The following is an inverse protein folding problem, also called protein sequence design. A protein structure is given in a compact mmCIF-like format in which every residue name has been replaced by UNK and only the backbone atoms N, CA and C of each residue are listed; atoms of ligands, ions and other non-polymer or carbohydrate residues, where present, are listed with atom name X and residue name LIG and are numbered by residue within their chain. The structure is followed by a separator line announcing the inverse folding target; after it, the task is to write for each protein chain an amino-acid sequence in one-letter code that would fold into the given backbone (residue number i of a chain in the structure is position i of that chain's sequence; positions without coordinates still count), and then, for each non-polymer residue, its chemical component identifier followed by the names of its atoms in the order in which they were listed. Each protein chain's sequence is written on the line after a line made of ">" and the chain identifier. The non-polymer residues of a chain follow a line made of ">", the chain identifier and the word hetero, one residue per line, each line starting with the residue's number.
data_IF_951425101577
#
_entry.id   IF_951425101577
#
_cell.length_a   1.000
_cell.length_b   1.000
_cell.length_c   1.000
_cell.angle_alpha   90.00
_cell.angle_beta   90.00
_cell.angle_gamma   90.00
#
_symmetry.space_group_name_H-M   'P 1'
#
loop_
_entity.id
_entity.type
_entity.pdbx_description
1 polymer ?
#
# COMPACT_ATOMS: atom_id res chain seq x y z
N UNK A 1 7.09 -41.57 -31.21
CA UNK A 1 6.38 -40.89 -31.92
C UNK A 1 6.10 -39.77 -30.29
N UNK A 2 7.07 -39.02 -29.61
CA UNK A 2 6.67 -37.92 -28.73
C UNK A 2 7.23 -36.94 -28.65
N UNK A 3 7.76 -36.31 -29.54
CA UNK A 3 8.74 -35.36 -30.06
C UNK A 3 7.51 -33.91 -30.70
N UNK A 4 6.48 -33.71 -31.12
CA UNK A 4 6.25 -32.71 -31.73
C UNK A 4 4.99 -32.40 -30.94
N UNK A 5 4.21 -32.89 -30.26
CA UNK A 5 3.22 -32.53 -29.05
C UNK A 5 3.98 -31.57 -28.19
N UNK A 6 5.33 -32.03 -27.40
CA UNK A 6 5.68 -31.12 -26.58
C UNK A 6 6.20 -29.87 -27.19
N UNK A 7 6.66 -29.73 -28.03
CA UNK A 7 7.24 -28.41 -28.76
C UNK A 7 6.39 -27.66 -29.19
N UNK A 8 5.11 -27.89 -29.60
CA UNK A 8 3.54 -26.81 -29.90
C UNK A 8 2.78 -26.81 -28.40
N UNK A 9 3.35 -27.94 -27.56
CA UNK A 9 2.85 -27.41 -25.68
C UNK A 9 3.62 -25.85 -25.41
N UNK A 10 5.10 -26.10 -25.38
CA UNK A 10 6.02 -24.99 -25.35
C UNK A 10 5.95 -23.54 -26.33
N UNK A 11 5.76 -23.37 -27.02
CA UNK A 11 5.29 -22.35 -28.21
C UNK A 11 4.25 -21.49 -27.72
N UNK A 12 2.81 -22.59 -27.29
CA UNK A 12 1.78 -22.15 -26.92
C UNK A 12 1.95 -21.04 -25.93
N UNK A 13 3.20 -21.88 -24.76
CA UNK A 13 3.17 -20.90 -23.31
C UNK A 13 4.01 -19.89 -24.13
N UNK A 14 5.25 -19.18 -24.50
CA UNK A 14 5.29 -17.90 -24.96
C UNK A 14 4.86 -17.41 -25.54
N UNK A 15 3.74 -17.77 -26.19
CA UNK A 15 2.88 -16.20 -26.68
C UNK A 15 2.31 -16.03 -25.60
N UNK A 16 1.60 -16.38 -25.07
CA UNK A 16 0.78 -15.74 -23.99
C UNK A 16 1.04 -14.80 -23.15
N UNK A 17 2.67 -15.13 -22.71
CA UNK A 17 3.18 -14.56 -21.78
C UNK A 17 3.79 -12.97 -22.06
N UNK A 18 4.23 -13.26 -23.61
CA UNK A 18 4.38 -12.29 -24.49
C UNK A 18 2.97 -11.33 -24.90
N UNK A 19 2.21 -11.59 -24.68
CA UNK A 19 0.45 -11.26 -24.78
C UNK A 19 0.31 -10.24 -23.86
N UNK A 20 0.81 -10.68 -22.61
CA UNK A 20 0.49 -9.65 -21.37
C UNK A 20 0.84 -7.95 -21.39
N UNK A 21 -0.07 -7.29 -21.25
CA UNK A 21 -0.05 -6.19 -21.42
C UNK A 21 0.86 -5.58 -20.32
N UNK A 22 2.30 -4.94 -20.82
CA UNK A 22 3.33 -4.75 -19.72
C UNK A 22 2.94 -3.46 -18.91
N UNK A 23 1.76 -2.60 -19.09
CA UNK A 23 1.44 -1.96 -18.44
C UNK A 23 0.75 -2.19 -16.49
N UNK A 24 -0.10 -3.45 -16.98
CA UNK A 24 -1.30 -3.93 -15.88
C UNK A 24 -0.23 -3.86 -14.38
N UNK A 25 0.79 -4.49 -15.05
CA UNK A 25 1.35 -4.66 -13.42
C UNK A 25 2.56 -3.84 -12.37
N UNK A 26 1.87 -2.43 -13.36
CA UNK A 26 3.20 -1.78 -12.37
C UNK A 26 2.09 -0.80 -11.66
N UNK A 27 0.48 -0.68 -11.85
CA UNK A 27 0.02 -0.20 -11.55
C UNK A 27 -0.69 -0.89 -10.24
N UNK A 28 -0.91 -1.89 -10.25
CA UNK A 28 -1.14 -2.61 -9.32
C UNK A 28 -0.41 -3.04 -7.80
N UNK A 29 0.59 -2.78 -8.45
CA UNK A 29 2.03 -2.85 -7.27
C UNK A 29 1.64 -1.66 -6.23
N UNK A 30 1.92 0.06 -7.02
CA UNK A 30 2.04 0.97 -6.16
C UNK A 30 0.73 1.30 -5.12
N UNK A 31 -0.46 0.79 -6.04
CA UNK A 31 -1.49 0.77 -5.17
C UNK A 31 -2.09 -0.02 -4.04
N UNK A 32 -1.59 -1.25 -4.24
CA UNK A 32 -1.53 -2.37 -3.42
C UNK A 32 0.00 -2.00 -2.04
N UNK A 33 0.92 -1.10 -2.61
CA UNK A 33 1.98 -0.83 -1.31
C UNK A 33 1.21 0.51 -0.68
N UNK A 34 0.43 1.24 -1.24
CA UNK A 34 -0.46 2.09 -0.89
C UNK A 34 -1.29 1.69 0.11
N UNK A 35 -1.83 0.78 -0.06
CA UNK A 35 -3.09 0.07 0.45
C UNK A 35 -2.27 -0.76 1.94
N UNK A 36 -1.16 -1.06 2.01
CA UNK A 36 -0.88 -1.76 2.98
C UNK A 36 -0.26 -0.52 4.25
N UNK A 37 0.28 0.25 3.37
CA UNK A 37 0.70 1.60 4.16
C UNK A 37 -0.07 2.04 4.94
N UNK A 38 -1.44 2.48 4.36
CA UNK A 38 -2.46 3.04 5.00
C UNK A 38 -3.32 2.26 5.56
N UNK A 39 -3.51 1.02 5.80
CA UNK A 39 -3.98 -0.25 6.64
C UNK A 39 -3.00 -0.10 7.93
N UNK A 40 -1.27 0.22 7.50
CA UNK A 40 -0.75 -0.04 8.83
C UNK A 40 -0.68 1.17 9.54
N UNK A 41 -0.72 2.17 9.18
CA UNK A 41 -1.06 3.41 9.38
C UNK A 41 -2.23 3.69 10.21
N UNK A 42 -3.25 3.46 9.98
CA UNK A 42 -4.63 3.27 10.76
C UNK A 42 -4.08 2.52 11.32
N UNK A 43 -4.51 1.14 11.80
CA UNK A 43 -3.77 0.69 12.66
C UNK A 43 -2.85 0.86 13.69
N UNK A 44 -2.07 1.58 13.31
CA UNK A 44 -1.01 2.15 14.63
C UNK A 44 -1.43 3.64 14.85
N UNK A 45 -2.61 3.65 14.68
CA UNK A 45 -3.06 5.15 14.70
C UNK A 45 -2.92 5.41 16.58
N UNK A 46 -3.73 4.37 17.46
CA UNK A 46 -3.43 4.77 18.76
C UNK A 46 -1.77 5.35 19.06
N UNK A 47 -0.60 4.85 18.62
CA UNK A 47 0.50 5.27 18.71
C UNK A 47 1.08 6.38 18.71
N UNK A 48 0.21 7.47 17.34
CA UNK A 48 0.91 8.42 17.07
C UNK A 48 -0.28 9.49 16.37
N UNK A 49 -1.36 9.37 16.92
CA UNK A 49 -2.49 10.22 16.58
C UNK A 49 -2.99 11.00 17.88
N UNK A 50 -2.62 10.43 19.03
CA UNK A 50 -2.61 11.51 20.48
C UNK A 50 -3.83 11.87 20.80
N UNK A 51 -4.28 13.32 21.31
CA UNK A 51 -5.27 13.60 21.64
C UNK A 51 -5.44 14.12 20.24
N UNK A 52 -7.34 14.69 19.89
CA UNK A 52 -7.37 15.86 18.95
C UNK A 52 -6.52 16.48 18.39
N UNK A 53 -6.25 17.02 17.15
CA UNK A 53 -5.20 17.90 16.71
C UNK A 53 -3.66 17.35 16.97
N UNK A 54 -3.46 15.96 18.07
CA UNK A 54 -2.09 16.29 18.62
C UNK A 54 -1.40 15.39 17.80
N UNK A 55 -1.72 14.69 16.53
CA UNK A 55 -0.73 14.02 15.62
C UNK A 55 0.66 13.77 15.63
N UNK A 56 1.66 13.32 16.24
CA UNK A 56 2.80 13.03 15.99
C UNK A 56 3.28 12.57 15.06
N UNK A 57 3.32 13.16 14.08
CA UNK A 57 4.42 13.22 12.44
C UNK A 57 5.31 12.49 12.35
N UNK A 58 6.52 12.85 13.74
CA UNK A 58 7.49 12.30 14.16
C UNK A 58 7.40 10.84 14.16
N UNK A 59 6.43 10.23 15.14
CA UNK A 59 5.91 8.69 15.49
C UNK A 59 5.34 8.33 14.26
N UNK A 60 4.68 8.54 13.37
CA UNK A 60 3.77 8.24 12.31
C UNK A 60 5.03 7.82 10.92
N UNK A 61 5.73 8.75 11.18
CA UNK A 61 7.21 8.44 10.39
C UNK A 61 8.26 7.30 10.81
N UNK A 62 8.04 7.38 12.29
CA UNK A 62 9.03 6.46 12.55
C UNK A 62 8.29 4.77 12.43
N UNK A 63 7.27 4.65 12.65
CA UNK A 63 6.33 3.57 12.69
C UNK A 63 6.30 3.18 11.34
N UNK A 64 6.10 4.02 10.04
CA UNK A 64 6.19 3.45 8.57
C UNK A 64 7.87 3.58 8.46
N UNK A 65 8.56 3.79 8.90
CA UNK A 65 10.13 3.17 8.37
C UNK A 65 10.47 1.87 8.85
N UNK A 66 10.04 1.89 10.17
CA UNK A 66 10.55 0.21 11.02
C UNK A 66 9.30 -0.96 10.19
N UNK A 67 8.30 0.07 9.20
CA UNK A 67 7.44 -1.51 8.99
C UNK A 67 8.19 -1.45 7.38
N UNK A 68 8.67 -0.52 6.71
CA UNK A 68 9.44 -0.54 5.83
C UNK A 68 10.79 -0.53 5.60
N UNK A 69 11.41 -1.08 6.87
CA UNK A 69 12.78 -1.01 7.03
C UNK A 69 13.25 -2.38 6.39
N UNK A 70 12.95 -3.26 5.90
CA UNK A 70 13.52 -4.48 4.67
C UNK A 70 13.89 -3.81 3.26
N UNK A 71 13.29 -2.24 3.30
CA UNK A 71 13.60 -1.91 1.94
C UNK A 71 15.26 -0.73 2.10
N UNK A 72 15.47 -0.75 3.40
CA UNK A 72 16.68 0.23 3.53
C UNK A 72 15.71 1.64 3.17
N UNK A 73 16.96 2.05 2.52
CA UNK A 73 17.06 4.02 2.18
C UNK A 73 15.65 4.17 1.62
N UNK A 74 15.36 3.75 0.64
CA UNK A 74 13.95 3.33 -0.13
C UNK A 74 12.70 3.56 0.56
N UNK A 75 12.67 2.43 1.99
CA UNK A 75 11.63 2.81 2.76
C UNK A 75 11.40 4.02 3.45
N UNK A 76 12.64 4.84 3.74
CA UNK A 76 12.46 6.07 4.32
C UNK A 76 11.53 6.84 3.28
N UNK A 77 12.44 7.17 2.18
CA UNK A 77 11.51 8.11 0.98
C UNK A 77 10.09 7.55 0.49
N UNK A 78 10.01 6.55 0.73
CA UNK A 78 8.40 5.93 0.58
C UNK A 78 7.87 6.21 1.86
N UNK A 79 8.32 6.81 3.17
CA UNK A 79 7.42 7.11 4.37
C UNK A 79 7.07 8.20 4.60
N UNK A 80 8.56 9.06 4.27
CA UNK A 80 8.50 10.67 4.32
C UNK A 80 7.69 11.10 3.45
N UNK A 81 7.30 10.60 1.68
CA UNK A 81 6.44 10.54 0.82
C UNK A 81 4.56 10.30 1.36
N UNK A 82 4.83 9.07 2.13
CA UNK A 82 3.71 8.56 2.12
C UNK A 82 2.64 9.98 3.28
N UNK A 83 3.65 9.69 4.28
CA UNK A 83 3.12 10.31 5.41
C UNK A 83 3.07 12.16 5.06
N UNK A 84 3.59 12.74 4.58
CA UNK A 84 3.28 13.91 3.41
C UNK A 84 2.25 14.31 3.13
N UNK A 85 1.86 13.27 2.08
CA UNK A 85 1.01 13.41 1.20
C UNK A 85 -0.65 12.73 1.72
N UNK A 86 -0.21 12.05 2.47
CA UNK A 86 -1.77 11.11 3.17
C UNK A 86 -1.91 10.95 4.77
N UNK A 87 -1.46 11.45 5.44
CA UNK A 87 -1.38 11.49 6.43
C UNK A 87 -2.39 12.10 7.45
N UNK A 88 -2.71 13.42 7.05
CA UNK A 88 -3.64 14.29 6.80
C UNK A 88 -4.91 13.96 6.79
N UNK A 89 -5.07 13.51 5.60
CA UNK A 89 -6.32 12.92 5.17
C UNK A 89 -6.75 11.30 6.45
N UNK A 90 -5.37 10.73 6.65
CA UNK A 90 -6.01 9.67 7.37
C UNK A 90 -6.50 10.25 8.67
N UNK A 91 -5.89 11.59 9.15
CA UNK A 91 -6.18 12.05 10.58
C UNK A 91 -7.87 12.32 10.35
N UNK A 92 -8.23 13.24 9.16
CA UNK A 92 -9.72 13.70 9.60
C UNK A 92 -10.30 12.86 9.21
N UNK A 93 -10.26 11.29 9.06
CA UNK A 93 -11.11 10.56 8.86
C UNK A 93 -11.18 10.34 10.02
N UNK A 94 -9.88 9.70 10.65
CA UNK A 94 -9.72 9.13 12.27
C UNK A 94 -10.61 10.11 13.15
N UNK A 95 -10.07 11.25 12.57
CA UNK A 95 -11.06 12.24 14.19
C UNK A 95 -12.70 12.43 13.80
N UNK A 96 -13.11 12.37 12.73
CA UNK A 96 -14.56 12.57 11.99
C UNK A 96 -15.27 11.55 13.23
N UNK A 97 -15.97 12.45 13.96
CA UNK A 97 -17.62 11.74 14.55
C UNK A 97 -18.45 11.18 13.50
N UNK A 98 -18.60 11.58 12.70
CA UNK A 98 -19.58 10.41 11.49
C UNK A 98 -18.83 9.41 11.61
N UNK A 99 -17.52 9.04 11.35
CA UNK A 99 -17.19 7.52 11.03
C UNK A 99 -17.28 6.72 12.08
N UNK A 100 -18.38 5.93 11.91
CA UNK A 100 -18.13 4.68 12.69
C UNK A 100 -17.17 3.99 12.81
N UNK A 101 -16.48 3.47 11.84
CA UNK A 101 -15.54 2.45 11.44
C UNK A 101 -14.43 2.87 11.27
N UNK A 102 -13.36 2.52 11.83
CA UNK A 102 -12.21 3.15 12.40
C UNK A 102 -11.12 2.02 12.21
N UNK A 103 -11.60 0.88 11.22
CA UNK A 103 -10.78 -0.25 11.20
C UNK A 103 -10.17 -0.01 9.64
N UNK A 104 -8.57 -0.43 9.56
CA UNK A 104 -8.12 0.45 8.75
C UNK A 104 -8.40 -0.11 6.93
N UNK A 105 -8.79 -1.32 6.83
CA UNK A 105 -9.63 -1.61 5.51
C UNK A 105 -10.82 -0.51 4.97
N UNK A 106 -11.47 -0.55 6.16
CA UNK A 106 -12.94 0.75 5.63
C UNK A 106 -11.89 1.97 5.58
N UNK A 107 -11.36 2.60 6.27
CA UNK A 107 -11.04 3.54 6.30
C UNK A 107 -9.87 4.21 4.65
N UNK A 108 -9.08 3.07 4.32
CA UNK A 108 -8.01 3.09 3.48
C UNK A 108 -8.96 2.92 2.22
N UNK A 109 -9.96 2.22 2.21
CA UNK A 109 -11.04 1.94 0.79
C UNK A 109 -11.57 2.98 0.70
N UNK A 110 -12.14 3.95 1.67
CA UNK A 110 -12.98 4.99 1.41
C UNK A 110 -12.01 6.34 1.20
N UNK A 111 -10.84 6.15 1.65
CA UNK A 111 -9.65 7.27 1.00
C UNK A 111 -8.78 6.65 -0.12
N UNK A 112 -9.68 5.76 -1.08
CA UNK A 112 -9.17 5.15 -2.08
C UNK A 112 -7.76 4.60 -2.27
N UNK A 113 -7.21 4.53 -0.85
CA UNK A 113 -5.81 3.68 -0.99
C UNK A 113 -5.63 2.24 -1.24
N UNK A 114 -7.33 1.67 -0.98
CA UNK A 114 -7.38 0.26 -0.85
C UNK A 114 -8.54 0.65 -1.96
#
# INVERSE_FOLDING_TARGET
>A
MFGAKFIVALLCLVAVVAALPRGVFKVTQLDAFQCIMCEGMVGSSEEWLGEEGQADEGKAIAICEKDTSFLGSYGKELCDTFVKNELDDIIKYLEDPANEKKDGKTVCTDLKKC
#
